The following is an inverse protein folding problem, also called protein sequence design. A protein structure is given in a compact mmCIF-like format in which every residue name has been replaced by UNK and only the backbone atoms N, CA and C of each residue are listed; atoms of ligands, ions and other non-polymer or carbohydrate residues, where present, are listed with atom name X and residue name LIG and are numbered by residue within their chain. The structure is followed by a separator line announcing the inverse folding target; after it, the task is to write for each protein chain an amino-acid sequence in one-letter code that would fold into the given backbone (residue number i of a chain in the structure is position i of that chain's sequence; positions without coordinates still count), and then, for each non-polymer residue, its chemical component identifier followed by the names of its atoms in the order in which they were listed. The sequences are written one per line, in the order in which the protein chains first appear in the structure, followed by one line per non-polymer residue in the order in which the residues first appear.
data_IF_794836497280
#
_entry.id   IF_794836497280
#
_cell.length_a   1.000
_cell.length_b   1.000
_cell.length_c   1.000
_cell.angle_alpha   90.00
_cell.angle_beta   90.00
_cell.angle_gamma   90.00
#
_symmetry.space_group_name_H-M   'P 1'
#
loop_
_entity.id
_entity.type
_entity.pdbx_description
1 polymer ?
#
# COMPACT_ATOMS: atom_id res chain seq x y z
N UNK A 1 -31.16 8.61 -10.48
CA UNK A 1 -29.88 9.86 -9.75
C UNK A 1 -30.08 9.15 -8.66
N UNK A 2 -28.40 8.98 -8.14
CA UNK A 2 -28.16 8.26 -6.60
C UNK A 2 -27.38 9.77 -6.22
N UNK A 3 -27.86 10.42 -5.22
CA UNK A 3 -27.02 11.33 -4.38
C UNK A 3 -26.14 10.60 -3.70
N UNK A 4 -24.87 11.20 -4.04
CA UNK A 4 -23.99 10.66 -3.12
C UNK A 4 -23.56 11.67 -1.92
N UNK A 5 -23.77 11.19 -0.56
CA UNK A 5 -23.95 12.35 0.64
C UNK A 5 -22.56 12.05 1.32
N UNK A 6 -21.51 12.56 1.08
CA UNK A 6 -20.58 12.26 2.12
C UNK A 6 -20.67 12.44 3.38
N UNK A 7 -21.07 11.35 4.33
CA UNK A 7 -21.16 11.72 6.11
C UNK A 7 -19.83 11.40 6.58
N UNK A 8 -19.27 11.77 7.93
CA UNK A 8 -18.43 11.53 9.01
C UNK A 8 -18.93 10.33 9.64
N UNK A 9 -18.04 9.63 10.40
CA UNK A 9 -18.25 7.91 10.86
C UNK A 9 -19.47 8.11 11.95
N UNK A 10 -19.05 9.33 12.64
CA UNK A 10 -20.08 10.05 14.36
C UNK A 10 -21.68 10.05 13.34
N UNK A 11 -21.83 10.49 12.28
CA UNK A 11 -22.81 10.89 11.53
C UNK A 11 -23.70 9.80 10.48
N UNK A 12 -22.65 8.52 10.65
CA UNK A 12 -23.48 7.56 9.68
C UNK A 12 -24.00 6.55 11.30
N UNK A 13 -23.15 6.21 12.29
CA UNK A 13 -23.84 5.64 13.28
C UNK A 13 -25.16 6.69 14.12
N UNK A 14 -25.11 8.13 13.92
CA UNK A 14 -26.43 8.31 14.24
C UNK A 14 -27.81 7.87 13.32
N UNK A 15 -27.18 7.75 12.01
CA UNK A 15 -28.50 7.90 10.72
C UNK A 15 -28.39 6.08 11.38
N UNK A 16 -27.76 5.47 11.34
CA UNK A 16 -28.22 4.09 12.02
C UNK A 16 -29.27 3.82 12.96
N UNK A 17 -28.61 4.76 14.43
CA UNK A 17 -29.85 4.63 15.16
C UNK A 17 -31.03 4.71 15.49
N UNK A 18 -31.03 6.37 14.24
CA UNK A 18 -32.35 6.55 13.99
C UNK A 18 -32.78 5.79 13.10
N UNK A 19 -32.44 5.02 12.23
CA UNK A 19 -33.26 3.91 11.84
C UNK A 19 -33.85 2.66 12.12
N UNK A 20 -32.89 1.97 13.28
CA UNK A 20 -33.13 1.21 14.46
C UNK A 20 -34.08 1.38 15.47
N UNK A 21 -34.19 2.78 15.48
CA UNK A 21 -35.21 3.60 16.88
C UNK A 21 -36.57 3.78 16.00
N UNK A 22 -36.63 3.95 14.46
CA UNK A 22 -38.07 3.70 13.83
C UNK A 22 -38.23 2.35 12.96
N UNK A 23 -37.59 1.30 13.93
CA UNK A 23 -37.99 0.21 13.40
C UNK A 23 -37.23 -0.78 12.82
N UNK A 24 -36.53 0.43 11.55
CA UNK A 24 -36.01 -0.28 10.17
C UNK A 24 -34.74 -0.90 10.62
N UNK A 25 -34.36 -1.92 9.85
CA UNK A 25 -33.40 -2.57 9.70
C UNK A 25 -31.81 -1.81 9.22
N UNK A 26 -30.78 -0.92 9.98
CA UNK A 26 -29.34 -0.47 9.55
C UNK A 26 -28.18 -1.63 9.68
N UNK A 27 -28.78 -2.93 9.62
CA UNK A 27 -27.59 -3.47 9.84
C UNK A 27 -26.42 -3.39 8.84
N UNK A 28 -26.85 -3.37 7.37
CA UNK A 28 -25.78 -2.98 6.15
C UNK A 28 -25.41 -1.64 6.28
N UNK A 29 -25.74 -0.67 6.88
CA UNK A 29 -24.79 0.46 6.96
C UNK A 29 -23.99 0.43 8.15
N UNK A 30 -24.25 -0.56 9.24
CA UNK A 30 -23.81 -1.01 10.56
C UNK A 30 -22.57 -1.92 10.03
N UNK A 31 -22.93 -2.54 9.16
CA UNK A 31 -21.83 -3.09 8.09
C UNK A 31 -20.80 -2.71 7.74
N UNK A 32 -21.27 -1.56 7.13
CA UNK A 32 -20.14 -0.52 6.05
C UNK A 32 -19.47 0.16 7.38
N UNK A 33 -20.40 1.00 8.23
CA UNK A 33 -19.42 1.46 9.69
C UNK A 33 -18.41 0.44 10.05
N UNK A 34 -18.61 -0.87 10.28
CA UNK A 34 -17.73 -1.82 10.74
C UNK A 34 -16.26 -2.24 9.72
N UNK A 35 -16.87 -2.00 8.85
CA UNK A 35 -16.09 -2.21 7.23
C UNK A 35 -14.95 -1.75 7.10
N UNK A 36 -14.90 -0.09 7.91
CA UNK A 36 -14.15 0.37 7.72
C UNK A 36 -12.70 0.67 8.64
N UNK A 37 -12.80 -0.69 9.16
CA UNK A 37 -11.76 -1.44 9.83
C UNK A 37 -11.10 -2.60 9.16
N UNK A 38 -11.94 -2.96 7.67
CA UNK A 38 -11.39 -3.78 7.09
C UNK A 38 -11.46 -3.34 5.72
N UNK A 39 -11.44 -2.04 5.65
CA UNK A 39 -11.15 -1.25 3.97
C UNK A 39 -9.86 -0.83 4.37
N UNK A 40 -9.13 -2.10 3.98
CA UNK A 40 -7.77 -1.77 3.86
C UNK A 40 -6.80 -0.82 4.46
N UNK A 41 -6.16 -1.46 5.55
CA UNK A 41 -5.35 -1.23 5.93
C UNK A 41 -4.25 -1.27 4.82
N UNK A 42 -3.88 -0.22 4.23
CA UNK A 42 -2.71 0.23 3.77
C UNK A 42 -1.63 -0.16 4.50
N UNK A 43 -1.27 -1.45 4.32
CA UNK A 43 -0.03 -1.42 4.74
C UNK A 43 0.78 -0.70 4.48
N UNK A 44 0.96 0.32 5.18
CA UNK A 44 1.68 1.04 4.88
C UNK A 44 3.19 0.51 5.20
N UNK A 45 3.25 -0.15 4.21
CA UNK A 45 4.79 -1.32 4.35
C UNK A 45 5.80 -0.17 4.07
N UNK A 46 6.27 0.42 5.54
CA UNK A 46 7.11 1.10 5.70
C UNK A 46 8.55 1.15 4.41
N UNK A 47 8.92 2.21 4.29
CA UNK A 47 10.13 2.02 2.89
C UNK A 47 11.03 1.10 3.44
N UNK A 48 11.42 0.75 4.70
CA UNK A 48 12.38 -0.25 5.23
C UNK A 48 11.75 -1.63 4.92
N UNK A 49 10.57 -1.75 4.92
CA UNK A 49 10.18 -3.12 5.33
C UNK A 49 9.69 -3.38 3.53
N UNK A 50 9.27 -2.60 2.92
CA UNK A 50 9.29 -3.11 1.38
C UNK A 50 10.90 -2.98 0.41
N UNK A 51 11.72 -2.46 0.94
CA UNK A 51 12.75 -2.51 0.39
C UNK A 51 13.02 -4.04 1.41
N UNK A 52 13.08 -4.25 2.39
CA UNK A 52 13.55 -5.69 2.93
C UNK A 52 12.72 -6.62 1.58
N UNK A 53 11.78 -6.66 1.90
CA UNK A 53 10.44 -7.73 0.84
C UNK A 53 11.22 -7.55 -0.71
N UNK A 54 11.27 -7.15 -0.99
CA UNK A 54 11.94 -6.77 -2.87
C UNK A 54 13.45 -7.74 -2.14
N UNK A 55 14.33 -7.18 -0.93
CA UNK A 55 15.71 -7.87 -1.17
C UNK A 55 15.60 -9.16 -1.18
N UNK A 56 14.69 -9.77 -0.20
CA UNK A 56 14.33 -11.44 -0.17
C UNK A 56 14.65 -12.22 -1.90
N UNK A 57 13.63 -11.26 -2.97
CA UNK A 57 13.97 -12.04 -4.04
C UNK A 57 14.75 -11.43 -5.11
N UNK A 58 16.09 -10.52 -4.68
CA UNK A 58 17.12 -9.77 -5.15
C UNK A 58 18.28 -10.54 -4.93
N UNK A 59 18.81 -11.07 -6.38
CA UNK A 59 20.27 -11.39 -6.66
C UNK A 59 20.85 -11.07 -5.99
N UNK A 60 21.53 -11.10 -4.83
CA UNK A 60 22.77 -10.41 -4.28
C UNK A 60 24.16 -10.87 -4.34
N UNK A 61 25.35 -10.34 -5.16
CA UNK A 61 26.58 -10.29 -5.59
C UNK A 61 27.48 -10.52 -4.01
N UNK A 62 28.30 -11.06 -4.08
CA UNK A 62 29.29 -10.98 -2.87
C UNK A 62 30.31 -10.80 -3.80
N UNK A 63 31.59 -10.21 -3.79
CA UNK A 63 33.11 -9.98 -4.35
C UNK A 63 33.67 -8.68 -4.14
N UNK A 64 34.65 -9.11 -4.07
CA UNK A 64 36.28 -8.30 -3.97
C UNK A 64 35.94 -6.85 -5.15
N UNK A 65 35.94 -5.46 -4.76
CA UNK A 65 35.56 -4.42 -5.70
C UNK A 65 34.64 -4.26 -7.02
N UNK A 66 33.31 -5.18 -6.52
CA UNK A 66 32.16 -4.88 -7.31
C UNK A 66 32.18 -3.11 -7.76
N UNK A 67 31.36 -3.27 -8.63
CA UNK A 67 31.22 -1.64 -9.02
C UNK A 67 29.60 -1.53 -9.26
N UNK A 68 28.82 -0.77 -8.66
CA UNK A 68 27.70 -0.32 -9.08
C UNK A 68 27.75 0.29 -10.32
N UNK A 69 26.50 -0.32 -11.37
CA UNK A 69 26.44 0.17 -12.41
C UNK A 69 25.44 1.71 -12.74
N UNK A 70 24.99 2.25 -11.69
CA UNK A 70 23.97 3.24 -11.21
C UNK A 70 25.26 4.53 -10.90
N UNK A 71 25.62 4.59 -10.04
CA UNK A 71 27.00 5.24 -9.36
C UNK A 71 28.33 5.15 -9.55
N UNK A 72 28.52 4.03 -9.94
CA UNK A 72 30.38 3.81 -10.52
C UNK A 72 31.36 3.46 -9.38
N UNK A 73 30.31 3.62 -7.75
CA UNK A 73 31.83 3.67 -7.04
C UNK A 73 31.80 1.49 -6.80
N UNK A 74 32.80 1.67 -5.83
CA UNK A 74 32.97 0.16 -5.27
C UNK A 74 32.47 -0.51 -4.32
N UNK A 75 31.82 -1.49 -4.40
CA UNK A 75 30.86 -2.37 -2.93
C UNK A 75 31.89 -3.68 -3.24
N UNK A 76 31.55 -4.41 -2.14
CA UNK A 76 31.91 -5.45 -1.85
C UNK A 76 30.79 -6.71 -2.05
N UNK A 77 29.18 -5.82 -2.08
CA UNK A 77 28.09 -6.14 -2.05
C UNK A 77 27.13 -5.11 -3.01
N UNK A 78 27.04 -6.65 -4.18
CA UNK A 78 25.83 -5.67 -5.08
C UNK A 78 24.73 -6.00 -4.87
N UNK A 79 23.46 -5.39 -5.04
CA UNK A 79 21.90 -5.90 -5.19
C UNK A 79 21.82 -5.97 -6.57
N UNK A 80 21.01 -7.13 -7.32
CA UNK A 80 20.81 -6.47 -8.59
C UNK A 80 21.97 -5.34 -9.16
N UNK A 81 23.46 -5.90 -9.37
CA UNK A 81 24.46 -5.19 -10.00
C UNK A 81 24.35 -3.41 -9.45
N UNK A 82 24.06 -3.36 -8.67
CA UNK A 82 23.96 -1.63 -8.34
C UNK A 82 23.94 -2.01 -6.16
N UNK A 83 24.71 -0.56 -6.09
CA UNK A 83 24.58 -0.83 -4.47
C UNK A 83 23.82 -0.39 -3.84
N UNK A 84 23.77 -0.97 -2.75
CA UNK A 84 22.49 -0.57 -1.69
C UNK A 84 21.45 0.30 -1.75
N UNK A 85 22.24 1.67 -2.01
CA UNK A 85 21.47 3.08 -1.56
C UNK A 85 20.90 3.36 -3.27
N UNK A 86 21.91 2.69 -4.77
CA UNK A 86 21.09 2.80 -5.79
C UNK A 86 20.12 1.95 -5.68
N UNK A 87 20.26 0.73 -4.81
CA UNK A 87 18.68 -0.35 -4.92
C UNK A 87 17.59 0.12 -4.23
N UNK A 88 17.63 0.39 -3.02
CA UNK A 88 16.30 1.41 -2.42
C UNK A 88 15.90 2.48 -3.38
N UNK A 89 16.49 3.57 -4.13
CA UNK A 89 16.39 4.40 -4.68
C UNK A 89 15.24 3.81 -5.75
N UNK A 90 15.52 2.60 -6.39
CA UNK A 90 14.96 1.98 -7.45
C UNK A 90 13.54 1.56 -7.18
N UNK A 91 13.77 0.81 -5.90
CA UNK A 91 12.57 -0.52 -5.33
C UNK A 91 11.52 0.76 -5.32
N UNK A 92 12.20 1.70 -4.23
CA UNK A 92 10.87 3.37 -3.57
C UNK A 92 10.27 3.78 -4.60
N UNK A 93 11.19 3.92 -5.78
CA UNK A 93 9.99 4.68 -7.39
C UNK A 93 9.20 3.25 -7.48
N UNK A 94 9.65 1.86 -7.59
CA UNK A 94 8.59 1.09 -8.14
C UNK A 94 7.34 0.72 -7.34
N UNK A 95 7.42 1.45 -6.00
CA UNK A 95 6.46 1.31 -4.86
C UNK A 95 5.59 1.81 -5.49
N UNK A 96 5.61 3.68 -6.02
CA UNK A 96 4.34 4.00 -6.47
C UNK A 96 3.79 3.71 -7.80
N UNK A 97 4.81 2.78 -8.39
CA UNK A 97 4.25 2.37 -9.76
C UNK A 97 3.37 1.40 -9.28
N UNK A 98 3.38 0.29 -8.76
CA UNK A 98 2.55 -1.07 -8.23
C UNK A 98 1.39 -0.54 -7.46
N UNK A 99 1.45 0.06 -6.67
CA UNK A 99 0.22 1.00 -6.11
C UNK A 99 -1.08 1.96 -6.84
N UNK A 100 -0.07 2.74 -8.17
CA UNK A 100 -0.64 2.92 -8.82
C UNK A 100 -1.51 1.60 -10.27
N UNK A 101 -0.63 0.92 -10.29
CA UNK A 101 -1.53 -0.48 -11.57
C UNK A 101 -2.24 -1.17 -10.61
N UNK A 102 -2.04 -1.53 -9.53
CA UNK A 102 -3.31 -1.93 -8.67
C UNK A 102 -5.12 -1.45 -8.45
N UNK A 103 -4.71 0.09 -8.78
CA UNK A 103 -5.67 1.24 -8.45
C UNK A 103 -6.57 1.08 -10.05
N UNK A 104 -5.90 0.78 -11.21
CA UNK A 104 -6.35 0.39 -12.40
C UNK A 104 -7.11 -0.92 -12.86
N UNK A 105 -6.36 -2.06 -11.94
CA UNK A 105 -7.28 -3.69 -12.26
C UNK A 105 -8.46 -3.66 -11.42
N UNK A 106 -8.54 -2.85 -10.10
CA UNK A 106 -9.78 -2.78 -9.34
C UNK A 106 -10.85 -1.68 -9.47
N UNK A 107 -10.52 -0.97 -11.12
CA UNK A 107 -11.39 -0.14 -12.27
C UNK A 107 -12.59 -0.89 -12.53
N UNK A 108 -12.33 -2.53 -12.96
CA UNK A 108 -13.13 -2.77 -14.10
C UNK A 108 -13.52 -4.24 -13.57
N UNK A 109 -13.78 -4.26 -11.93
CA UNK A 109 -14.37 -5.28 -11.29
C UNK A 109 -15.70 -5.19 -10.84
#
# INVERSE_FOLDING_TARGET
MVAKIKLSKKEAENLAGRIEDNGGDASILREVIGDETKDGTSSDVSDEEYIRDKLKDTPIEEGKELKCVVCGSKFDKLYSQTCQSCFSKWVLSCKEADEKSKRIDNKWR
#
